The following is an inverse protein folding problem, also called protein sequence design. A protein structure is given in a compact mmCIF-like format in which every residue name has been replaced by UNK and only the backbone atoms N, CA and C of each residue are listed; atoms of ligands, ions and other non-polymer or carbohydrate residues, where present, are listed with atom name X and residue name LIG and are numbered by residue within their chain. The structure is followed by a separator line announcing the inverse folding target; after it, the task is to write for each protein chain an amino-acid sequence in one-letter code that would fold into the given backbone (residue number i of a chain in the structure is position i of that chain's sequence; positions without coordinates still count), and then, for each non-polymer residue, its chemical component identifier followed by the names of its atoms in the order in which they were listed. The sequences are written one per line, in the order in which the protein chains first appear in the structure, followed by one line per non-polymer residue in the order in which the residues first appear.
data_IF_596989770412
#
_entry.id   IF_596989770412
#
_cell.length_a   1.000
_cell.length_b   1.000
_cell.length_c   1.000
_cell.angle_alpha   90.00
_cell.angle_beta   90.00
_cell.angle_gamma   90.00
#
_symmetry.space_group_name_H-M   'P 1'
#
loop_
_entity.id
_entity.type
_entity.pdbx_description
1 polymer ?
#
# COMPACT_ATOMS: atom_id res chain seq x y z
N UNK A 1 -25.31 -43.14 -2.50
CA UNK A 1 -23.95 -43.06 -2.94
C UNK A 1 -23.45 -42.05 -3.86
N UNK A 2 -24.27 -41.40 -4.93
CA UNK A 2 -23.92 -40.52 -5.74
C UNK A 2 -23.79 -39.08 -5.43
N UNK A 3 -24.66 -38.62 -3.87
CA UNK A 3 -24.86 -37.55 -3.77
C UNK A 3 -23.43 -37.02 -3.19
N UNK A 4 -22.93 -37.47 -2.36
CA UNK A 4 -21.37 -37.90 -1.61
C UNK A 4 -20.39 -37.30 -2.64
N UNK A 5 -20.67 -37.48 -3.63
CA UNK A 5 -19.54 -37.51 -4.34
C UNK A 5 -19.94 -36.19 -5.17
N UNK A 6 -20.93 -35.91 -5.68
CA UNK A 6 -21.57 -34.66 -5.79
C UNK A 6 -20.96 -33.47 -5.32
N UNK A 7 -21.23 -33.70 -4.08
CA UNK A 7 -21.00 -32.84 -2.99
C UNK A 7 -19.79 -32.55 -2.81
N UNK A 8 -18.66 -33.57 -2.76
CA UNK A 8 -17.58 -32.96 -2.88
C UNK A 8 -16.83 -32.50 -4.15
N UNK A 9 -17.26 -32.85 -5.07
CA UNK A 9 -17.16 -32.20 -6.47
C UNK A 9 -17.02 -30.84 -6.53
N UNK A 10 -17.96 -30.18 -5.97
CA UNK A 10 -18.96 -29.22 -6.08
C UNK A 10 -18.38 -28.47 -4.61
N UNK A 11 -17.93 -28.77 -3.60
CA UNK A 11 -16.89 -28.04 -2.41
C UNK A 11 -15.38 -27.71 -3.35
N UNK A 12 -15.47 -28.66 -3.80
CA UNK A 12 -13.87 -29.09 -4.69
C UNK A 12 -13.54 -28.09 -5.77
N UNK A 13 -14.52 -27.59 -6.56
CA UNK A 13 -14.89 -26.76 -7.47
C UNK A 13 -14.79 -25.56 -6.91
N UNK A 14 -15.66 -25.26 -5.57
CA UNK A 14 -16.01 -23.94 -5.21
C UNK A 14 -14.89 -23.51 -4.49
N UNK A 15 -14.03 -24.45 -3.89
CA UNK A 15 -12.77 -23.88 -3.22
C UNK A 15 -11.47 -23.48 -4.65
N UNK A 16 -11.43 -24.09 -5.76
CA UNK A 16 -10.55 -23.53 -6.61
C UNK A 16 -11.47 -22.11 -7.51
N UNK A 17 -12.10 -22.12 -7.62
CA UNK A 17 -12.94 -20.75 -7.69
C UNK A 17 -12.55 -19.58 -6.97
N UNK A 18 -12.38 -20.14 -5.21
CA UNK A 18 -12.26 -18.86 -4.53
C UNK A 18 -11.03 -18.01 -4.19
N UNK A 19 -9.72 -19.30 -4.88
CA UNK A 19 -8.26 -18.80 -4.57
C UNK A 19 -8.03 -17.85 -6.10
N UNK A 20 -8.79 -17.62 -7.01
CA UNK A 20 -8.20 -16.61 -8.01
C UNK A 20 -8.37 -15.21 -7.85
N UNK A 21 -9.00 -14.60 -7.03
CA UNK A 21 -9.14 -13.56 -6.62
C UNK A 21 -8.23 -12.70 -5.61
N UNK A 22 -7.74 -13.55 -4.73
CA UNK A 22 -6.84 -12.45 -3.79
C UNK A 22 -5.26 -12.64 -4.76
N UNK A 23 -5.25 -11.63 -5.47
CA UNK A 23 -3.67 -11.15 -5.48
C UNK A 23 -3.56 -9.59 -4.92
N UNK A 24 -4.47 -9.46 -3.72
CA UNK A 24 -3.94 -8.55 -2.98
C UNK A 24 -3.46 -7.50 -2.29
N UNK A 25 -1.95 -8.15 -3.13
CA UNK A 25 -0.53 -8.04 -2.35
C UNK A 25 -0.04 -6.80 -3.61
N UNK A 26 -0.58 -5.53 -3.47
CA UNK A 26 0.46 -4.86 -4.21
C UNK A 26 1.22 -4.65 -3.31
N UNK A 27 3.09 -5.23 -4.29
CA UNK A 27 4.02 -4.83 -3.40
C UNK A 27 4.24 -3.23 -3.77
N UNK A 28 4.47 -2.64 -2.48
CA UNK A 28 5.02 -1.78 -2.57
C UNK A 28 6.75 -1.74 -1.73
N UNK A 29 7.29 -2.47 -2.69
CA UNK A 29 8.76 -2.76 -2.17
C UNK A 29 8.92 -1.72 -3.10
N UNK A 30 9.56 -1.63 -4.48
CA UNK A 30 9.46 -0.02 -5.20
C UNK A 30 8.80 1.12 -4.45
N UNK A 31 7.90 1.53 -3.70
CA UNK A 31 7.70 2.29 -3.48
C UNK A 31 8.90 3.29 -1.96
N UNK A 32 8.52 1.99 -1.35
CA UNK A 32 9.25 2.14 0.32
C UNK A 32 10.86 1.86 0.00
N UNK A 33 11.55 1.37 -1.04
CA UNK A 33 13.06 1.40 -1.78
C UNK A 33 12.94 2.96 -2.30
N UNK A 34 12.01 3.79 -3.16
CA UNK A 34 12.37 4.87 -3.25
C UNK A 34 12.38 5.51 -1.82
N UNK A 35 11.27 5.17 -0.70
CA UNK A 35 11.41 6.08 0.47
C UNK A 35 12.72 6.42 1.05
N UNK A 36 13.42 4.64 1.33
CA UNK A 36 14.51 4.78 1.82
C UNK A 36 15.42 5.57 1.37
N UNK A 37 15.82 5.49 -0.46
CA UNK A 37 16.92 6.50 -0.53
C UNK A 37 16.64 7.41 -0.44
N UNK A 38 15.46 8.83 -0.71
CA UNK A 38 15.16 10.00 -0.31
C UNK A 38 15.45 9.93 1.26
N UNK A 39 15.36 9.12 2.26
CA UNK A 39 15.58 9.34 3.51
C UNK A 39 17.29 8.61 3.54
N UNK A 40 17.87 8.31 2.99
CA UNK A 40 19.20 8.11 2.53
C UNK A 40 19.55 9.36 2.16
N UNK A 41 19.52 9.72 1.35
CA UNK A 41 19.86 11.01 0.37
C UNK A 41 20.20 12.47 1.49
N UNK A 42 18.62 12.74 2.54
CA UNK A 42 18.47 13.52 3.39
C UNK A 42 19.28 13.17 4.77
N UNK A 43 19.95 12.46 5.17
CA UNK A 43 20.87 11.70 6.15
C UNK A 43 22.17 12.33 5.71
N UNK A 44 22.46 11.89 4.47
CA UNK A 44 24.07 12.58 4.08
C UNK A 44 24.12 13.77 3.79
N UNK A 45 23.37 14.39 3.45
CA UNK A 45 23.03 15.85 3.48
C UNK A 45 23.26 16.69 4.49
N UNK A 46 22.20 16.06 5.72
CA UNK A 46 22.73 16.39 7.19
C UNK A 46 23.78 16.15 8.00
N UNK A 47 24.59 14.80 7.21
CA UNK A 47 26.06 14.17 7.92
C UNK A 47 27.24 15.28 7.16
N UNK A 48 26.65 15.76 5.86
CA UNK A 48 27.62 17.23 5.47
C UNK A 48 27.22 18.35 6.13
N UNK A 49 26.18 18.71 6.40
CA UNK A 49 26.27 19.71 7.39
C UNK A 49 26.56 19.86 8.60
N UNK A 50 26.80 18.24 9.30
CA UNK A 50 27.28 18.58 10.86
C UNK A 50 28.32 18.53 10.70
N UNK A 51 29.29 18.04 9.43
CA UNK A 51 31.06 17.78 9.02
C UNK A 51 31.07 18.95 8.89
N UNK A 52 30.64 20.18 7.98
CA UNK A 52 30.98 21.64 7.67
C UNK A 52 30.78 22.67 9.06
N UNK A 53 29.68 22.01 10.56
CA UNK A 53 29.61 22.70 11.41
C UNK A 53 30.67 22.32 12.43
N UNK A 54 31.28 20.89 12.64
CA UNK A 54 32.07 20.86 13.10
C UNK A 54 33.63 21.36 12.91
N UNK A 55 33.62 21.19 11.97
CA UNK A 55 35.09 21.89 11.06
C UNK A 55 34.63 23.85 10.80
N UNK A 56 34.01 24.26 11.92
CA UNK A 56 33.65 25.41 12.35
C UNK A 56 33.36 26.44 11.64
N UNK A 57 32.13 25.60 10.76
CA UNK A 57 30.87 26.59 9.75
C UNK A 57 29.86 26.68 10.57
N UNK A 58 29.70 28.03 10.61
CA UNK A 58 28.02 28.32 11.10
C UNK A 58 26.97 28.71 10.56
N UNK A 59 25.78 28.42 10.50
CA UNK A 59 24.85 28.54 9.89
C UNK A 59 24.44 29.68 9.62
N UNK A 60 24.63 30.25 8.17
CA UNK A 60 23.75 31.86 8.59
C UNK A 60 22.72 32.43 7.89
N UNK A 61 21.55 30.90 6.88
CA UNK A 61 21.20 31.38 6.64
C UNK A 61 19.94 29.81 6.37
N UNK A 62 18.69 29.82 6.26
CA UNK A 62 18.12 28.71 6.19
C UNK A 62 16.87 29.31 5.10
N UNK A 63 16.74 28.79 3.85
CA UNK A 63 15.79 29.38 2.83
C UNK A 63 15.18 28.27 2.35
N UNK A 64 13.62 28.82 2.46
CA UNK A 64 12.86 27.24 1.75
C UNK A 64 12.67 27.33 0.17
N UNK A 65 12.37 26.31 -0.17
CA UNK A 65 12.13 25.68 -1.46
C UNK A 65 11.21 25.44 -1.95
N UNK A 66 10.60 25.36 -3.16
CA UNK A 66 9.07 24.75 -3.55
C UNK A 66 9.21 23.15 -2.52
N UNK A 67 10.96 22.58 -2.87
CA UNK A 67 10.91 20.90 -2.62
C UNK A 67 11.77 20.48 -1.08
N UNK A 68 11.49 21.63 -0.51
CA UNK A 68 12.17 21.34 0.63
C UNK A 68 13.20 22.81 1.21
N UNK A 69 14.48 22.80 2.12
CA UNK A 69 14.98 23.52 2.42
C UNK A 69 16.81 23.85 1.81
N UNK A 70 17.20 25.02 1.63
CA UNK A 70 18.46 24.97 1.39
C UNK A 70 19.18 26.20 2.79
N UNK A 71 20.30 25.25 3.35
CA UNK A 71 21.16 25.64 4.32
C UNK A 71 22.42 26.27 3.83
N UNK A 72 22.08 27.60 4.25
CA UNK A 72 23.94 28.15 3.54
C UNK A 72 24.71 28.58 5.01
N UNK A 73 26.08 27.93 5.20
CA UNK A 73 27.12 27.55 5.66
C UNK A 73 27.74 29.49 5.26
N UNK A 74 28.28 29.53 6.70
CA UNK A 74 29.43 30.58 6.90
C UNK A 74 31.01 30.52 5.77
N UNK A 75 31.36 29.46 5.49
CA UNK A 75 32.08 29.27 4.72
C UNK A 75 31.55 29.29 3.34
N UNK A 76 30.55 29.99 2.75
CA UNK A 76 29.80 30.34 1.75
C UNK A 76 29.19 28.93 1.17
N UNK A 77 29.12 27.55 1.52
CA UNK A 77 28.45 27.00 0.91
C UNK A 77 27.02 26.65 1.64
N UNK A 78 26.54 25.68 0.58
CA UNK A 78 24.72 25.41 0.81
C UNK A 78 24.79 24.27 0.63
N UNK A 79 23.82 23.17 1.60
CA UNK A 79 23.19 22.13 1.65
C UNK A 79 21.78 22.24 1.51
N UNK A 80 21.26 21.85 0.49
CA UNK A 80 19.91 21.22 0.20
C UNK A 80 19.39 20.06 0.84
N UNK A 81 18.09 19.99 1.71
CA UNK A 81 17.54 18.82 2.36
C UNK A 81 16.31 19.03 1.66
N UNK A 82 15.49 17.86 0.93
CA UNK A 82 14.29 17.53 0.13
C UNK A 82 13.43 17.54 0.86
N UNK A 83 12.07 18.18 0.75
CA UNK A 83 10.92 17.06 0.85
C UNK A 83 10.54 15.68 0.74
N UNK A 84 10.08 14.97 1.27
CA UNK A 84 9.63 13.83 0.93
C UNK A 84 8.59 13.78 0.06
N UNK A 85 8.24 12.49 -0.97
CA UNK A 85 7.54 12.33 -2.12
C UNK A 85 6.72 11.70 -1.74
N UNK A 86 5.08 11.91 -2.04
CA UNK A 86 4.19 11.03 -1.47
C UNK A 86 4.53 9.26 -2.16
N UNK A 87 4.04 8.43 -1.38
CA UNK A 87 4.12 6.96 -1.93
C UNK A 87 3.02 6.66 -2.62
N UNK A 88 2.83 5.40 -4.00
CA UNK A 88 1.79 5.58 -4.81
C UNK A 88 0.28 5.35 -3.94
N UNK A 89 -0.51 6.04 -4.47
CA UNK A 89 -1.76 5.45 -3.78
C UNK A 89 -2.54 3.81 -3.36
N UNK A 90 -2.83 3.71 -2.11
CA UNK A 90 -3.38 2.45 -1.92
C UNK A 90 -4.35 1.58 -3.14
N UNK A 91 -4.80 0.70 -3.03
CA UNK A 91 -6.28 0.25 -3.61
C UNK A 91 -7.72 0.39 -2.90
N UNK A 92 -8.07 1.46 -3.24
CA UNK A 92 -9.76 1.25 -2.56
C UNK A 92 -10.75 0.45 -2.94
N UNK A 93 -11.17 -0.41 -2.15
CA UNK A 93 -12.26 -1.15 -1.95
C UNK A 93 -13.14 -1.20 -1.81
N UNK A 94 -14.45 -0.92 -2.06
CA UNK A 94 -15.88 -0.64 -1.74
C UNK A 94 -17.02 -1.34 -2.04
N UNK A 95 -18.56 -1.67 -1.94
CA UNK A 95 -19.31 -2.54 -1.73
C UNK A 95 -20.41 -1.32 -2.58
N UNK A 96 -20.65 -1.79 -3.77
CA UNK A 96 -21.73 -0.73 -4.48
C UNK A 96 -22.97 -1.18 -4.17
N UNK A 97 -24.23 -0.69 -4.27
CA UNK A 97 -25.23 -0.53 -4.24
C UNK A 97 -25.83 -1.90 -5.05
N UNK A 98 -25.28 -2.11 -5.79
CA UNK A 98 -25.57 -3.67 -6.81
C UNK A 98 -25.20 -4.53 -5.81
N UNK A 99 -24.21 -4.74 -4.43
CA UNK A 99 -23.85 -5.57 -3.91
C UNK A 99 -22.84 -6.26 -4.79
N UNK A 100 -21.83 -5.87 -5.58
CA UNK A 100 -20.82 -5.95 -6.14
C UNK A 100 -19.51 -5.44 -5.34
N UNK A 101 -17.99 -6.10 -5.70
CA UNK A 101 -16.92 -5.46 -5.33
C UNK A 101 -16.71 -4.16 -6.33
N UNK A 102 -16.48 -3.11 -5.61
CA UNK A 102 -15.23 -2.40 -6.90
C UNK A 102 -13.94 -1.64 -5.98
N UNK A 103 -13.08 -2.17 -7.59
CA UNK A 103 -11.79 -1.70 -7.00
C UNK A 103 -11.50 -0.65 -7.88
N UNK A 104 -11.01 0.67 -6.81
CA UNK A 104 -10.74 1.99 -7.61
C UNK A 104 -11.99 2.88 -8.26
N UNK A 105 -12.91 2.50 -8.02
CA UNK A 105 -14.48 2.65 -8.68
C UNK A 105 -14.82 2.00 -9.87
N UNK A 106 -13.65 1.07 -10.32
CA UNK A 106 -14.35 0.18 -11.04
C UNK A 106 -14.96 -1.34 -10.54
N UNK A 107 -15.96 -1.55 -11.35
CA UNK A 107 -16.61 -3.18 -10.88
C UNK A 107 -16.00 -3.94 -11.16
N UNK A 108 -16.22 -4.97 -10.38
CA UNK A 108 -15.53 -6.61 -10.71
C UNK A 108 -17.06 -7.18 -10.53
N UNK A 109 -16.68 -8.86 -10.90
CA UNK A 109 -17.68 -9.46 -11.12
C UNK A 109 -17.66 -10.44 -9.70
N UNK A 110 -17.15 -10.18 -8.64
CA UNK A 110 -17.52 -10.53 -7.45
C UNK A 110 -18.27 -9.85 -6.14
N UNK A 111 -19.62 -10.89 -6.05
CA UNK A 111 -20.61 -10.46 -4.79
C UNK A 111 -19.83 -10.18 -3.76
N UNK A 112 -19.67 -9.11 -3.16
CA UNK A 112 -19.55 -8.65 -1.88
C UNK A 112 -20.31 -9.78 -0.93
N UNK A 113 -21.61 -10.07 -1.07
CA UNK A 113 -22.18 -11.98 -0.55
C UNK A 113 -22.21 -12.35 -0.97
N UNK A 114 -21.91 -13.84 -0.18
CA UNK A 114 -22.56 -14.95 -1.44
C UNK A 114 -23.94 -15.40 -0.96
N UNK A 115 -24.30 -16.12 -2.21
CA UNK A 115 -25.74 -16.12 -2.27
C UNK A 115 -26.05 -16.85 -1.07
N UNK A 116 -27.45 -16.93 -0.92
CA UNK A 116 -28.17 -16.93 0.16
C UNK A 116 -27.99 -18.48 0.02
N UNK A 117 -27.79 -19.42 1.52
CA UNK A 117 -27.89 -20.83 1.32
C UNK A 117 -29.53 -21.40 1.22
N UNK A 118 -29.00 -22.78 0.33
CA UNK A 118 -30.34 -23.64 0.47
C UNK A 118 -31.01 -23.25 1.71
N UNK A 119 -32.46 -23.36 1.76
CA UNK A 119 -32.97 -24.18 3.28
C UNK A 119 -32.54 -25.46 3.60
N UNK A 120 -32.35 -25.41 5.02
CA UNK A 120 -32.02 -26.58 5.43
C UNK A 120 -33.51 -27.51 5.63
N UNK A 121 -32.99 -29.21 5.52
CA UNK A 121 -33.93 -30.13 5.26
C UNK A 121 -34.88 -30.28 7.10
N UNK A 122 -35.88 -30.63 7.29
CA UNK A 122 -36.39 -30.58 7.63
C UNK A 122 -36.15 -31.97 8.98
N UNK A 123 -35.23 -31.68 10.19
CA UNK A 123 -34.67 -32.78 11.04
C UNK A 123 -35.52 -33.58 11.35
N UNK A 124 -35.82 -34.97 11.23
CA UNK A 124 -36.25 -36.13 11.65
C UNK A 124 -36.02 -36.08 13.01
N UNK A 125 -37.84 -35.95 13.79
CA UNK A 125 -37.53 -36.63 15.57
C UNK A 125 -37.38 -37.92 15.36
N UNK A 126 -36.87 -38.80 16.08
CA UNK A 126 -36.69 -39.63 16.49
C UNK A 126 -37.03 -40.05 18.09
#
# INVERSE_FOLDING_TARGET
MKRKYFSALLMGALTIASVSTFTSCKDYDDDISNLQQQIDSNAKAIETIQNLIKGGGLVTGVTETSDGITVKLSDGKSVTISNGKDGAPGTAWTIGADGYWYENGKKTDNLARGPQGEKGEKGDQV
#
